data_IF_176691353038
#
_entry.id   IF_176691353038
#
_cell.length_a   1.000
_cell.length_b   1.000
_cell.length_c   1.000
_cell.angle_alpha   90.00
_cell.angle_beta   90.00
_cell.angle_gamma   90.00
#
_symmetry.space_group_name_H-M   'P 1'
#
loop_
_entity.id
_entity.type
_entity.pdbx_description
1 polymer ?
#
# COMPACT_ATOMS: atom_id res chain seq x y z
N UNK A 1 -54.41 -29.93 46.82
CA UNK A 1 -54.61 -30.02 45.88
C UNK A 1 -53.80 -30.29 44.72
N UNK A 2 -53.07 -31.47 45.16
CA UNK A 2 -53.06 -33.00 44.07
C UNK A 2 -52.30 -33.02 43.23
N UNK A 3 -51.12 -33.37 43.12
CA UNK A 3 -50.12 -34.71 42.19
C UNK A 3 -49.75 -33.72 40.87
N UNK A 4 -48.82 -34.34 40.78
CA UNK A 4 -47.65 -34.31 39.56
C UNK A 4 -48.13 -35.49 38.61
N UNK A 5 -47.65 -35.65 37.14
CA UNK A 5 -47.11 -36.84 37.00
C UNK A 5 -46.50 -36.53 35.40
N UNK A 6 -44.45 -36.93 35.39
CA UNK A 6 -44.05 -37.50 33.54
C UNK A 6 -44.66 -38.80 33.48
N UNK A 7 -44.86 -38.82 32.03
CA UNK A 7 -44.85 -39.96 31.39
C UNK A 7 -44.25 -39.82 29.94
N UNK A 8 -43.42 -40.87 30.10
CA UNK A 8 -42.50 -41.41 28.64
C UNK A 8 -43.25 -41.60 27.40
N UNK A 9 -42.88 -41.60 26.24
CA UNK A 9 -43.32 -42.15 25.06
C UNK A 9 -42.51 -42.91 24.71
N UNK A 10 -42.05 -44.21 24.20
CA UNK A 10 -41.56 -45.50 23.58
C UNK A 10 -41.75 -45.49 22.48
N UNK A 11 -41.72 -45.68 20.93
CA UNK A 11 -42.79 -46.09 19.79
C UNK A 11 -41.29 -46.83 19.01
N UNK A 12 -41.25 -47.97 19.09
CA UNK A 12 -40.46 -48.90 17.80
C UNK A 12 -41.61 -48.95 16.84
N UNK A 13 -41.52 -49.03 15.74
CA UNK A 13 -42.16 -50.47 14.78
C UNK A 13 -41.81 -50.40 13.61
N UNK A 14 -41.21 -51.29 12.30
CA UNK A 14 -41.40 -52.30 11.55
C UNK A 14 -40.80 -51.23 10.21
N UNK A 15 -39.69 -51.98 9.65
CA UNK A 15 -39.55 -52.28 8.35
C UNK A 15 -40.10 -52.99 7.32
N UNK A 16 -40.67 -52.06 6.20
CA UNK A 16 -41.18 -53.21 4.95
C UNK A 16 -40.08 -52.74 3.91
N UNK A 17 -39.54 -53.31 3.68
CA UNK A 17 -38.58 -54.13 2.11
C UNK A 17 -39.30 -54.19 0.97
N UNK A 18 -39.19 -53.41 0.01
CA UNK A 18 -39.76 -53.91 -1.34
C UNK A 18 -38.31 -53.60 -2.35
N UNK A 19 -38.31 -54.36 -2.89
CA UNK A 19 -37.00 -54.26 -3.97
C UNK A 19 -37.53 -54.49 -5.62
N UNK A 20 -36.75 -53.46 -6.21
CA UNK A 20 -36.91 -53.24 -7.66
C UNK A 20 -35.46 -52.75 -8.55
N UNK A 21 -35.23 -53.81 -9.39
CA UNK A 21 -34.30 -53.69 -9.94
C UNK A 21 -33.79 -53.07 -10.96
N UNK A 22 -32.94 -52.69 -11.52
CA UNK A 22 -31.79 -52.23 -12.10
C UNK A 22 -32.32 -50.82 -12.87
N UNK A 23 -31.06 -49.93 -13.55
CA UNK A 23 -30.70 -49.43 -14.45
C UNK A 23 -29.45 -48.65 -14.25
N UNK A 24 -28.35 -49.05 -14.46
CA UNK A 24 -26.84 -48.12 -14.77
C UNK A 24 -27.05 -47.69 -16.16
N UNK A 25 -26.23 -46.04 -16.17
CA UNK A 25 -25.24 -45.55 -16.39
C UNK A 25 -25.00 -44.98 -15.70
N UNK A 26 -23.13 -44.45 -15.88
CA UNK A 26 -22.48 -43.57 -16.09
C UNK A 26 -22.54 -42.07 -15.38
N UNK A 27 -22.20 -42.02 -13.71
CA UNK A 27 -21.73 -41.00 -13.23
C UNK A 27 -20.38 -40.25 -13.61
N UNK A 28 -20.58 -39.08 -14.00
CA UNK A 28 -19.44 -38.62 -14.08
C UNK A 28 -18.18 -38.43 -13.11
N UNK A 29 -16.78 -38.73 -13.74
CA UNK A 29 -15.49 -38.69 -12.76
C UNK A 29 -15.63 -37.03 -12.76
N UNK A 30 -16.10 -36.70 -11.37
CA UNK A 30 -15.54 -34.93 -11.14
C UNK A 30 -14.28 -34.56 -10.92
N UNK A 31 -13.53 -33.98 -12.12
CA UNK A 31 -12.46 -33.68 -12.14
C UNK A 31 -12.11 -32.25 -10.67
N UNK A 32 -11.27 -32.42 -10.12
CA UNK A 32 -11.06 -31.60 -9.12
C UNK A 32 -10.45 -30.36 -9.56
N UNK A 33 -11.77 -29.71 -9.02
CA UNK A 33 -11.32 -27.87 -9.35
C UNK A 33 -10.60 -27.79 -8.89
N UNK A 34 -9.95 -27.14 -9.69
CA UNK A 34 -8.37 -25.98 -9.42
C UNK A 34 -9.34 -24.66 -9.04
N UNK A 35 -9.04 -24.56 -7.68
CA UNK A 35 -8.63 -23.65 -6.98
C UNK A 35 -7.95 -22.42 -7.59
N UNK A 36 -8.41 -20.78 -7.90
CA UNK A 36 -7.55 -20.31 -8.70
C UNK A 36 -6.29 -20.30 -7.64
N UNK A 37 -5.26 -20.29 -8.03
CA UNK A 37 -3.61 -19.73 -7.78
C UNK A 37 -4.27 -18.63 -6.59
N UNK A 38 -4.15 -18.65 -5.16
CA UNK A 38 -4.18 -16.98 -4.55
C UNK A 38 -2.25 -16.80 -5.09
N UNK A 39 -2.67 -15.67 -6.08
CA UNK A 39 -1.15 -14.91 -6.76
C UNK A 39 -0.62 -13.75 -5.13
N UNK A 40 -0.09 -15.09 -4.12
CA UNK A 40 0.97 -13.75 -3.75
C UNK A 40 1.57 -12.97 -4.17
N UNK A 41 0.64 -12.39 -4.50
CA UNK A 41 1.54 -10.51 -4.64
C UNK A 41 2.37 -10.44 -3.57
N UNK A 42 4.46 -10.30 -3.52
CA UNK A 42 4.99 -9.89 -2.44
C UNK A 42 4.89 -9.05 -2.41
N UNK A 43 4.69 -8.86 -0.89
CA UNK A 43 4.44 -7.85 -0.19
C UNK A 43 5.36 -6.19 -0.61
N UNK A 44 6.42 -6.46 -0.86
CA UNK A 44 7.71 -5.86 -1.31
C UNK A 44 7.70 -4.68 -2.94
N UNK A 45 6.52 -5.35 -3.74
CA UNK A 45 5.86 -5.02 -4.84
C UNK A 45 5.02 -3.70 -4.43
N UNK A 46 4.32 -3.29 -3.88
CA UNK A 46 3.76 -2.02 -3.75
C UNK A 46 3.93 -0.83 -3.52
N UNK A 47 3.95 0.01 -4.72
CA UNK A 47 4.49 1.91 -4.69
C UNK A 47 3.83 1.93 -3.16
N UNK A 48 4.69 2.94 -2.47
CA UNK A 48 4.42 3.84 -1.38
C UNK A 48 3.64 4.74 -1.80
N UNK A 49 2.62 5.35 -0.65
CA UNK A 49 1.67 6.46 -0.98
C UNK A 49 2.37 7.90 -1.81
N UNK A 50 1.75 8.48 -2.48
CA UNK A 50 2.13 8.63 -3.90
C UNK A 50 2.16 10.51 -3.29
N UNK A 51 3.10 11.44 -2.56
CA UNK A 51 3.02 12.52 -1.66
C UNK A 51 1.80 13.65 -2.79
N UNK A 52 1.16 14.73 -1.98
CA UNK A 52 0.25 15.22 -3.00
C UNK A 52 -0.16 16.51 -2.16
N UNK A 53 0.00 17.75 -2.60
CA UNK A 53 -0.24 19.06 -2.26
C UNK A 53 -1.69 18.73 -2.05
N UNK A 54 -2.86 18.26 -1.24
CA UNK A 54 -3.99 18.16 -0.96
C UNK A 54 -5.19 18.98 -0.28
N UNK A 55 -6.20 19.13 -0.71
CA UNK A 55 -6.77 19.82 -0.12
C UNK A 55 -7.34 19.28 1.41
N UNK A 56 -6.98 20.26 2.42
CA UNK A 56 -7.53 18.92 3.64
C UNK A 56 -9.11 19.08 4.05
N UNK A 57 -9.80 18.19 4.30
CA UNK A 57 -11.17 17.38 4.43
C UNK A 57 -11.29 18.64 6.02
N UNK A 58 -12.24 18.99 5.42
CA UNK A 58 -12.81 20.48 6.92
C UNK A 58 -13.63 19.61 8.21
N UNK A 59 -14.23 18.38 7.89
CA UNK A 59 -14.60 17.80 9.20
C UNK A 59 -14.01 16.82 10.01
N UNK A 60 -12.76 16.45 9.07
CA UNK A 60 -12.45 15.53 9.68
C UNK A 60 -10.82 16.40 10.20
N UNK A 61 -10.64 17.30 10.01
CA UNK A 61 -9.73 17.87 11.05
C UNK A 61 -10.30 18.95 12.61
N UNK A 62 -11.42 18.90 12.55
CA UNK A 62 -11.94 19.53 13.64
C UNK A 62 -11.74 18.39 14.48
N UNK A 63 -11.74 19.21 15.90
CA UNK A 63 -12.09 18.77 17.49
C UNK A 63 -12.87 17.45 17.54
N UNK A 64 -12.38 16.36 18.17
CA UNK A 64 -13.36 15.37 18.33
C UNK A 64 -12.82 14.64 19.34
N UNK A 65 -14.03 14.35 19.95
CA UNK A 65 -14.21 13.19 21.15
C UNK A 65 -14.29 11.82 21.14
N UNK A 66 -13.57 11.14 22.17
CA UNK A 66 -13.39 9.59 22.07
C UNK A 66 -13.60 9.27 23.58
N UNK A 67 -14.26 8.54 23.82
CA UNK A 67 -14.49 7.88 25.49
C UNK A 67 -13.76 8.84 26.49
N UNK A 68 -14.79 10.23 26.11
CA UNK A 68 -14.65 10.74 27.32
C UNK A 68 -13.01 12.11 27.05
N UNK A 69 -12.40 11.62 26.14
CA UNK A 69 -10.94 12.22 25.93
C UNK A 69 -11.15 12.91 24.20
N UNK A 70 -10.53 14.65 24.40
CA UNK A 70 -10.90 15.60 23.25
C UNK A 70 -9.37 15.21 22.70
N UNK A 71 -9.88 15.00 21.38
CA UNK A 71 -8.08 15.54 20.54
C UNK A 71 -8.44 16.53 19.64
N UNK A 72 -7.29 17.09 19.37
CA UNK A 72 -7.10 18.10 18.40
C UNK A 72 -6.21 18.17 17.07
N UNK A 73 -7.01 17.74 15.99
CA UNK A 73 -6.04 17.64 14.67
C UNK A 73 -5.61 18.94 14.79
N UNK A 74 -4.34 18.95 13.83
CA UNK A 74 -3.27 20.02 13.17
C UNK A 74 -4.50 20.70 12.12
N UNK A 75 -4.34 21.47 11.91
CA UNK A 75 -5.00 22.22 10.88
C UNK A 75 -4.31 22.87 9.63
N UNK A 76 -2.99 22.32 9.79
CA UNK A 76 -2.65 22.41 8.31
C UNK A 76 -1.50 21.52 8.66
N UNK A 77 -0.90 21.93 7.48
CA UNK A 77 0.31 20.24 7.11
C UNK A 77 1.34 21.33 7.80
N UNK A 78 2.25 20.97 8.42
CA UNK A 78 3.13 20.90 9.46
C UNK A 78 4.28 20.72 9.56
N UNK A 79 5.60 20.66 9.94
CA UNK A 79 6.69 20.10 10.00
C UNK A 79 5.94 19.10 12.14
N UNK A 80 6.43 18.27 12.46
CA UNK A 80 5.97 17.15 12.90
C UNK A 80 6.97 15.87 12.75
N UNK A 81 7.02 15.13 14.10
CA UNK A 81 7.55 14.31 14.58
C UNK A 81 7.40 13.61 15.83
N UNK A 82 6.72 12.33 15.60
CA UNK A 82 6.32 11.36 16.70
C UNK A 82 6.94 9.69 17.03
N UNK A 83 7.45 9.43 18.41
CA UNK A 83 8.12 8.27 18.33
C UNK A 83 7.15 7.39 19.16
N UNK A 84 6.82 6.65 18.63
CA UNK A 84 5.75 5.72 19.66
C UNK A 84 5.30 4.43 18.87
N UNK A 85 4.63 3.30 19.66
CA UNK A 85 3.93 1.83 19.44
C UNK A 85 3.32 2.39 18.20
N UNK A 86 3.39 1.61 16.75
CA UNK A 86 2.23 1.80 16.10
C UNK A 86 2.19 -0.17 15.70
N UNK A 87 0.45 -0.15 15.01
CA UNK A 87 -0.09 -1.12 15.14
C UNK A 87 -0.96 -1.40 13.62
N UNK A 88 -1.47 -2.56 13.35
CA UNK A 88 -2.55 -2.24 12.27
C UNK A 88 -3.83 -2.94 11.95
N UNK A 89 -4.37 -2.30 11.16
CA UNK A 89 -5.91 -2.53 11.37
C UNK A 89 -5.95 -4.07 10.04
N UNK A 90 -6.68 -4.70 10.51
CA UNK A 90 -7.26 -6.16 10.20
C UNK A 90 -8.46 -6.24 8.95
N UNK A 91 -8.66 -7.27 8.61
CA UNK A 91 -9.76 -7.40 7.17
C UNK A 91 -10.96 -6.85 7.76
N UNK A 92 -11.40 -6.78 9.30
CA UNK A 92 -12.73 -6.86 9.54
C UNK A 92 -13.10 -5.01 9.00
N UNK A 93 -12.08 -4.28 8.90
CA UNK A 93 -11.78 -2.74 8.63
C UNK A 93 -11.99 -3.09 6.56
N UNK A 94 -11.98 -3.83 6.13
CA UNK A 94 -12.01 -3.44 4.67
C UNK A 94 -13.24 -3.29 4.19
N UNK A 95 -12.84 -1.85 3.02
CA UNK A 95 -14.58 -1.59 2.53
C UNK A 95 -14.90 -0.51 3.68
N UNK A 96 -14.67 -0.54 4.87
CA UNK A 96 -15.59 0.82 5.74
C UNK A 96 -15.08 1.95 5.42
N UNK A 97 -15.82 2.74 5.51
CA UNK A 97 -15.59 4.13 5.70
C UNK A 97 -14.53 4.79 6.56
N UNK A 98 -13.45 5.39 6.56
CA UNK A 98 -12.24 6.23 7.04
C UNK A 98 -13.35 7.91 7.50
N UNK A 99 -12.65 8.42 8.61
CA UNK A 99 -12.42 9.51 8.72
C UNK A 99 -12.48 10.63 7.72
N UNK A 100 -11.54 10.38 6.19
CA UNK A 100 -11.68 11.11 5.63
C UNK A 100 -12.77 10.89 4.63
N UNK A 101 -13.77 10.08 4.57
CA UNK A 101 -15.08 9.71 3.70
C UNK A 101 -14.23 8.55 2.86
N UNK A 102 -12.83 8.43 2.58
CA UNK A 102 -12.67 7.18 1.76
C UNK A 102 -12.89 5.72 2.31
N UNK A 103 -12.83 4.91 1.32
CA UNK A 103 -12.95 3.59 1.84
C UNK A 103 -12.10 2.68 2.18
N UNK A 104 -11.81 2.25 3.33
CA UNK A 104 -10.13 1.62 3.65
C UNK A 104 -9.83 0.49 2.82
N UNK A 105 -8.97 0.53 2.28
CA UNK A 105 -7.97 -0.88 1.68
C UNK A 105 -7.07 -1.21 2.79
N UNK A 106 -6.94 -2.27 2.63
CA UNK A 106 -5.67 -3.08 3.48
C UNK A 106 -4.50 -3.05 2.44
N UNK A 107 -4.64 -3.23 1.36
CA UNK A 107 -3.43 -3.02 0.06
C UNK A 107 -3.02 -1.75 -0.42
N UNK A 108 -3.68 -0.73 -0.09
CA UNK A 108 -3.42 0.43 -0.05
C UNK A 108 -2.03 1.06 1.21
N UNK A 109 -1.41 2.27 0.69
CA UNK A 109 -0.66 2.52 1.63
C UNK A 109 -1.10 3.68 2.57
N UNK A 110 -1.99 3.71 3.43
CA UNK A 110 -2.81 4.33 4.59
C UNK A 110 -2.38 4.02 5.92
N UNK A 111 -2.78 5.56 6.31
CA UNK A 111 -2.91 5.16 8.32
C UNK A 111 -4.11 6.16 8.74
N UNK A 112 -3.80 5.39 10.03
CA UNK A 112 -5.32 6.05 10.97
C UNK A 112 -3.95 6.85 11.98
N UNK A 113 -4.40 8.37 12.19
CA UNK A 113 -3.40 9.29 13.20
C UNK A 113 -4.59 9.60 13.96
N UNK A 114 -3.90 10.48 14.91
CA UNK A 114 -4.71 11.15 16.42
C UNK A 114 -4.85 12.43 15.76
N UNK A 115 -3.79 12.89 15.41
CA UNK A 115 -3.95 14.67 15.07
C UNK A 115 -3.16 14.52 13.55
N UNK A 116 -2.72 14.20 12.58
CA UNK A 116 -2.05 14.28 11.63
C UNK A 116 -3.34 14.92 10.62
N UNK A 117 -2.98 15.98 10.03
CA UNK A 117 -4.01 16.23 9.09
C UNK A 117 -4.59 15.44 8.03
N UNK A 118 -6.40 15.36 7.79
CA UNK A 118 -6.13 14.20 7.02
C UNK A 118 -6.98 15.38 5.65
N UNK A 119 -6.67 14.91 4.39
CA UNK A 119 -5.30 14.38 4.18
C UNK A 119 -4.07 14.86 4.19
N UNK A 120 -3.10 13.54 4.95
CA UNK A 120 -1.41 14.17 4.81
C UNK A 120 -0.98 13.27 4.61
N UNK A 121 0.10 13.20 4.49
CA UNK A 121 1.68 12.06 4.03
C UNK A 121 2.62 12.22 5.10
N UNK A 122 2.61 10.71 5.62
CA UNK A 122 3.78 10.46 6.65
C UNK A 122 4.83 10.00 6.56
N UNK A 123 5.90 10.19 6.59
CA UNK A 123 7.38 8.90 6.65
C UNK A 123 7.20 8.29 7.64
N UNK A 124 6.96 6.65 7.91
CA UNK A 124 7.53 6.32 9.29
C UNK A 124 8.19 4.80 9.00
N UNK A 125 9.09 4.87 10.06
CA UNK A 125 10.18 3.65 10.05
C UNK A 125 10.26 3.18 11.18
N UNK A 126 10.53 2.07 10.83
CA UNK A 126 10.07 1.11 11.93
C UNK A 126 11.74 1.14 13.01
N UNK A 127 11.97 1.20 13.92
CA UNK A 127 13.03 1.56 14.67
C UNK A 127 13.82 0.16 15.09
N UNK A 128 13.09 -1.28 14.90
CA UNK A 128 13.51 -2.38 14.79
C UNK A 128 14.92 -2.58 13.62
N UNK A 129 14.00 -2.17 12.67
CA UNK A 129 14.78 -2.67 11.34
C UNK A 129 15.10 -1.82 10.92
N UNK A 130 15.02 -0.21 10.69
CA UNK A 130 15.13 0.89 9.61
C UNK A 130 14.42 1.08 8.62
N UNK A 131 13.63 0.19 8.61
CA UNK A 131 13.08 0.17 7.36
C UNK A 131 11.69 1.43 7.20
N UNK A 132 11.60 1.82 6.25
CA UNK A 132 10.19 2.92 6.44
C UNK A 132 9.61 2.70 5.54
N UNK A 133 8.43 4.02 5.04
CA UNK A 133 7.30 4.06 4.12
C UNK A 133 6.81 4.96 4.03
N UNK A 134 6.35 5.79 3.28
CA UNK A 134 5.70 7.14 3.08
C UNK A 134 4.06 6.33 3.38
N UNK A 135 3.05 6.94 4.23
CA UNK A 135 1.57 6.50 3.96
C UNK A 135 1.05 7.54 3.96
N UNK A 136 0.01 7.98 3.56
CA UNK A 136 -1.53 8.66 3.15
C UNK A 136 -2.14 8.60 4.82
N UNK A 137 -2.52 9.73 5.25
CA UNK A 137 -3.00 9.76 6.45
C UNK A 137 -4.71 9.81 6.00
N UNK A 138 -5.67 9.32 6.23
CA UNK A 138 -7.26 9.35 5.61
C UNK A 138 -7.78 8.86 7.10
N UNK A 139 -7.50 8.34 8.07
CA UNK A 139 -8.08 7.96 9.17
C UNK A 139 -7.61 8.56 10.60
N UNK A 140 -8.92 8.23 11.64
CA UNK A 140 -8.58 8.95 12.95
C UNK A 140 -8.33 7.52 13.97
N UNK A 141 -7.54 7.31 15.05
CA UNK A 141 -6.94 6.71 15.82
C UNK A 141 -5.50 6.57 15.88
N UNK A 142 -5.24 5.16 16.37
CA UNK A 142 -6.01 4.44 17.37
C UNK A 142 -6.43 4.75 18.93
N UNK A 143 -7.73 4.83 18.59
CA UNK A 143 -8.43 4.57 20.51
C UNK A 143 -8.00 4.38 21.83
N UNK A 144 -7.59 3.51 21.54
CA UNK A 144 -7.42 2.13 22.43
C UNK A 144 -5.54 2.11 22.72
N UNK A 145 -5.45 1.67 23.96
CA UNK A 145 -3.80 1.49 24.41
C UNK A 145 -2.93 2.71 24.05
N UNK A 146 -1.69 2.92 24.41
CA UNK A 146 -0.45 3.50 24.49
C UNK A 146 -0.04 4.24 22.51
N UNK A 147 -0.78 3.42 21.70
CA UNK A 147 -0.56 3.36 20.28
C UNK A 147 -0.34 5.17 19.68
N UNK A 148 0.61 5.15 19.13
CA UNK A 148 0.30 6.56 17.91
C UNK A 148 -0.11 6.68 16.77
N UNK A 149 -0.40 4.69 15.83
CA UNK A 149 -0.51 5.11 14.56
C UNK A 149 -0.98 4.03 14.65
N UNK A 150 -2.10 3.37 13.84
CA UNK A 150 -2.27 2.29 13.15
C UNK A 150 -2.23 2.09 11.57
N UNK A 151 -1.52 1.10 11.02
CA UNK A 151 -1.40 1.08 9.54
C UNK A 151 -2.15 0.48 9.02
N UNK A 152 -2.05 0.64 7.31
CA UNK A 152 -2.72 -0.43 6.93
C UNK A 152 -1.54 -2.37 6.22
N UNK A 153 -2.71 -2.88 6.05
CA UNK A 153 -1.79 -4.69 6.22
C UNK A 153 -0.48 -4.44 5.26
N UNK A 154 -0.64 -3.60 4.26
CA UNK A 154 0.39 -3.27 3.05
C UNK A 154 1.51 -3.03 3.83
N UNK A 155 1.20 -1.51 4.86
CA UNK A 155 2.23 -0.66 5.26
C UNK A 155 2.70 -1.07 6.30
N UNK A 156 2.35 -2.65 7.42
CA UNK A 156 2.96 -2.99 8.07
C UNK A 156 3.83 -4.40 7.10
N UNK A 157 3.52 -4.53 6.43
CA UNK A 157 4.00 -5.93 5.36
C UNK A 157 5.03 -5.11 5.26
N UNK A 158 5.46 -4.30 4.55
CA UNK A 158 6.71 -3.18 3.95
C UNK A 158 7.84 -2.67 5.49
N UNK A 159 7.20 -2.33 6.11
CA UNK A 159 7.80 -2.16 7.77
C UNK A 159 8.43 -3.85 8.07
N UNK A 160 7.98 -4.78 7.94
CA UNK A 160 8.50 -5.79 8.26
C UNK A 160 7.99 -6.37 10.03
N UNK A 161 6.66 -5.78 10.17
CA UNK A 161 6.06 -6.08 11.33
C UNK A 161 4.57 -6.85 11.84
N UNK A 162 4.22 -7.09 10.07
CA UNK A 162 2.88 -8.16 10.04
C UNK A 162 2.59 -8.99 11.73
N UNK A 163 3.53 -10.27 11.22
CA UNK A 163 3.44 -11.16 12.18
C UNK A 163 3.68 -10.57 13.61
N UNK A 164 4.27 -9.62 14.29
CA UNK A 164 4.76 -8.83 15.82
C UNK A 164 3.45 -8.39 15.66
N UNK A 165 2.26 -7.95 15.04
CA UNK A 165 1.83 -7.39 15.26
C UNK A 165 1.57 -5.61 15.40
N UNK A 166 2.49 -5.12 16.07
CA UNK A 166 2.76 -3.97 16.55
C UNK A 166 4.59 -3.90 16.30
N UNK A 167 4.71 -2.61 16.46
CA UNK A 167 6.74 -2.03 16.10
C UNK A 167 6.65 -0.81 16.83
N UNK A 168 7.93 -0.41 17.40
CA UNK A 168 8.14 1.09 17.71
C UNK A 168 8.87 1.89 16.46
N UNK A 169 8.17 2.80 16.49
CA UNK A 169 8.05 4.07 15.04
C UNK A 169 8.21 5.26 15.28
N UNK A 170 8.59 5.58 14.34
CA UNK A 170 9.00 6.98 14.18
C UNK A 170 8.26 7.78 13.00
N UNK A 171 7.39 8.76 13.67
CA UNK A 171 6.20 8.94 12.25
C UNK A 171 6.95 10.65 12.27
N UNK A 172 6.91 10.80 10.89
CA UNK A 172 7.63 12.32 10.82
C UNK A 172 6.74 12.47 9.18
N UNK A 173 6.39 14.08 9.55
CA UNK A 173 5.06 14.89 8.72
C UNK A 173 5.67 14.50 7.26
N UNK A 174 5.56 14.59 6.08
CA UNK A 174 6.10 14.63 4.51
C UNK A 174 5.08 16.22 3.95
N UNK A 175 5.85 17.13 4.21
CA UNK A 175 5.67 18.35 3.10
C UNK A 175 5.30 18.50 1.74
N UNK A 176 4.50 18.85 1.23
CA UNK A 176 4.44 18.98 -0.14
C UNK A 176 5.36 20.17 -0.62
N UNK A 177 6.09 19.81 -1.70
CA UNK A 177 6.99 20.78 -2.36
C UNK A 177 8.31 20.84 -1.57
N UNK A 178 8.46 20.53 0.01
CA UNK A 178 9.91 20.51 0.43
C UNK A 178 11.03 19.54 -0.77
N UNK A 179 12.14 20.44 -1.40
CA UNK A 179 12.43 19.86 -2.32
C UNK A 179 13.34 18.46 -1.98
N UNK A 180 13.26 18.06 -0.45
CA UNK A 180 13.27 16.84 -0.02
C UNK A 180 12.34 15.79 -0.63
N UNK A 181 12.35 15.46 -1.74
CA UNK A 181 11.37 14.05 -2.59
C UNK A 181 12.02 12.89 -1.29
N UNK A 182 11.46 13.27 -0.13
CA UNK A 182 11.54 11.89 1.04
C UNK A 182 11.13 10.36 0.38
N UNK A 183 12.11 10.02 -0.50
CA UNK A 183 12.54 8.58 -1.12
C UNK A 183 13.12 8.06 -0.01
N UNK A 184 12.80 8.01 1.38
CA UNK A 184 13.15 7.78 2.62
C UNK A 184 12.35 5.96 2.75
N UNK A 185 13.37 4.75 2.23
CA UNK A 185 13.19 3.86 2.41
C UNK A 185 11.67 3.23 0.90
N UNK A 186 12.16 3.31 -0.14
CA UNK A 186 12.24 2.05 -1.25
C UNK A 186 13.32 1.70 -1.41
N UNK A 187 13.76 0.43 -0.59
CA UNK A 187 13.64 -1.07 -1.43
C UNK A 187 11.68 -0.86 -1.24
N UNK A 188 10.88 -0.86 -1.86
CA UNK A 188 11.17 -0.63 -3.77
C UNK A 188 9.67 0.34 -4.16
N UNK A 189 10.11 0.58 -5.17
CA UNK A 189 9.24 2.11 -5.84
C UNK A 189 9.96 3.40 -5.85
N UNK A 190 11.35 3.03 -5.69
CA UNK A 190 11.71 4.74 -6.68
C UNK A 190 11.63 4.39 -7.82
N UNK A 191 11.10 5.49 -8.68
CA UNK A 191 11.42 5.36 -9.83
C UNK A 191 12.76 6.27 -9.93
N UNK A 192 13.89 5.31 -9.77
CA UNK A 192 14.87 6.35 -10.25
C UNK A 192 14.82 6.24 -11.86
N UNK A 193 15.64 7.90 -12.30
CA UNK A 193 15.72 8.41 -13.52
C UNK A 193 17.08 8.67 -13.74
N UNK A 194 17.56 7.55 -14.49
CA UNK A 194 19.06 8.32 -14.54
C UNK A 194 20.00 8.80 -15.76
N UNK A 195 20.73 10.22 -15.36
CA UNK A 195 20.83 10.98 -16.94
C UNK A 195 21.73 10.66 -17.42
N UNK A 196 21.27 10.96 -18.78
CA UNK A 196 22.23 10.05 -19.86
C UNK A 196 23.40 10.94 -20.68
N UNK A 197 22.58 12.21 -20.64
CA UNK A 197 23.57 13.65 -21.06
C UNK A 197 22.76 14.98 -21.22
N UNK A 198 23.20 15.89 -20.97
CA UNK A 198 23.18 16.99 -20.85
C UNK A 198 23.39 18.45 -22.27
N UNK A 199 22.42 19.00 -22.61
CA UNK A 199 22.83 19.68 -23.36
C UNK A 199 22.17 21.19 -23.42
N UNK A 200 22.93 22.39 -24.16
CA UNK A 200 22.89 23.08 -24.29
C UNK A 200 21.40 24.28 -25.05
N UNK A 201 21.04 22.99 -26.24
CA UNK A 201 20.37 23.41 -26.69
C UNK A 201 19.15 22.25 -26.60
N UNK A 202 17.48 22.94 -26.99
CA UNK A 202 16.72 21.89 -26.62
C UNK A 202 16.69 20.81 -28.47
N UNK A 203 17.00 21.43 -29.25
CA UNK A 203 17.33 20.95 -30.64
C UNK A 203 18.28 19.73 -30.47
N UNK A 204 18.97 19.73 -29.75
CA UNK A 204 20.13 18.62 -29.77
C UNK A 204 19.76 17.73 -29.13
N UNK A 205 18.81 18.12 -27.96
CA UNK A 205 18.28 16.95 -26.61
C UNK A 205 17.45 16.31 -27.23
N UNK A 206 16.10 16.65 -27.87
CA UNK A 206 15.46 16.08 -29.04
C UNK A 206 15.91 15.28 -29.66
N UNK A 207 16.71 15.77 -30.71
CA UNK A 207 17.54 15.21 -31.40
C UNK A 207 18.20 13.25 -30.73
N UNK A 208 18.93 13.99 -29.99
CA UNK A 208 19.72 12.53 -28.99
C UNK A 208 18.48 11.82 -27.97
N UNK A 209 17.03 12.28 -27.84
CA UNK A 209 16.17 11.85 -26.95
C UNK A 209 15.56 10.95 -28.43
N UNK A 210 15.16 11.37 -29.29
CA UNK A 210 14.48 10.59 -31.01
C UNK A 210 15.26 9.68 -31.03
N UNK A 211 16.86 9.30 -31.19
CA UNK A 211 18.05 8.39 -31.48
C UNK A 211 17.47 7.22 -30.35
N UNK A 212 17.46 7.87 -29.39
CA UNK A 212 17.57 6.82 -27.78
C UNK A 212 16.31 6.40 -27.66
N UNK A 213 15.31 6.86 -28.18
CA UNK A 213 13.96 6.01 -27.85
C UNK A 213 13.75 5.20 -28.93
N UNK A 214 14.39 5.14 -30.13
CA UNK A 214 14.30 4.66 -30.87
C UNK A 214 15.09 3.01 -30.78
N UNK A 215 16.16 3.48 -30.56
CA UNK A 215 17.41 2.16 -30.10
C UNK A 215 17.02 1.24 -28.90
N UNK A 216 16.15 1.83 -28.12
CA UNK A 216 15.52 1.29 -26.86
C UNK A 216 14.16 0.73 -27.18
N UNK A 217 13.78 1.20 -28.18
CA UNK A 217 12.21 0.19 -28.73
C UNK A 217 12.83 -0.97 -29.83
N UNK A 218 14.10 -0.85 -30.53
CA UNK A 218 14.38 -2.06 -31.39
C UNK A 218 14.99 -3.18 -30.34
N UNK A 219 15.21 -2.42 -29.40
CA UNK A 219 15.78 -3.24 -27.84
C UNK A 219 14.63 -4.04 -26.96
N UNK A 220 13.42 -3.84 -27.74
CA UNK A 220 12.39 -4.36 -26.42
C UNK A 220 12.58 -3.92 -25.26
N UNK A 221 12.89 -2.59 -24.84
CA UNK A 221 13.53 -1.88 -23.56
C UNK A 221 12.29 -2.04 -22.67
N UNK A 222 11.54 -2.09 -21.75
CA UNK A 222 10.54 -1.34 -20.83
C UNK A 222 10.66 0.06 -20.72
N UNK A 223 11.73 0.44 -20.99
CA UNK A 223 12.59 1.45 -20.13
C UNK A 223 12.27 3.02 -21.08
N UNK A 224 11.72 4.10 -20.56
CA UNK A 224 11.03 5.23 -21.67
C UNK A 224 12.20 6.21 -21.25
N UNK A 225 12.68 6.78 -21.85
CA UNK A 225 13.38 8.44 -22.08
C UNK A 225 12.73 10.14 -21.70
N UNK A 226 13.40 10.86 -20.92
CA UNK A 226 12.22 11.83 -21.22
C UNK A 226 13.36 12.79 -21.00
N UNK A 227 12.86 14.20 -21.34
CA UNK A 227 13.91 15.66 -21.37
C UNK A 227 13.63 16.77 -20.58
N UNK A 228 14.10 16.96 -19.36
CA UNK A 228 13.74 18.11 -18.68
C UNK A 228 14.73 19.14 -18.89
N UNK A 229 13.96 20.74 -18.68
CA UNK A 229 14.60 21.14 -18.27
C UNK A 229 15.57 21.86 -16.96
N UNK A 230 16.50 21.99 -17.02
CA UNK A 230 17.21 21.61 -15.35
C UNK A 230 18.30 23.35 -15.53
N UNK A 231 18.37 24.00 -14.87
CA UNK A 231 19.65 25.33 -14.82
C UNK A 231 20.43 25.59 -16.43
N UNK A 232 19.33 26.11 -16.83
CA UNK A 232 19.24 26.16 -18.41
C UNK A 232 20.06 25.50 -19.32
N UNK A 233 20.13 24.59 -18.78
CA UNK A 233 20.43 22.84 -19.91
C UNK A 233 18.97 21.80 -20.16
N UNK A 234 19.50 21.39 -21.26
CA UNK A 234 18.44 20.41 -21.21
C UNK A 234 18.79 18.75 -20.71
N UNK A 235 18.39 18.43 -19.80
CA UNK A 235 19.18 17.20 -19.84
C UNK A 235 17.90 15.81 -20.03
N UNK A 236 18.65 14.80 -20.63
CA UNK A 236 18.24 13.46 -21.11
C UNK A 236 18.54 12.65 -20.09
N UNK A 237 17.25 11.63 -19.75
CA UNK A 237 16.89 10.80 -18.21
C UNK A 237 16.35 9.67 -19.01
N UNK A 238 16.74 8.43 -18.77
CA UNK A 238 16.06 7.61 -18.79
C UNK A 238 15.35 6.83 -17.42
N UNK A 239 14.33 6.16 -17.49
CA UNK A 239 13.55 5.23 -16.43
C UNK A 239 12.05 5.41 -16.75
N UNK A 240 11.06 5.13 -15.70
CA UNK A 240 11.50 4.50 -14.18
C UNK A 240 12.51 3.31 -13.85
N UNK A 241 13.34 3.23 -13.87
CA UNK A 241 14.01 2.07 -12.68
C UNK A 241 13.52 1.54 -11.72
N UNK A 242 13.66 0.40 -11.12
CA UNK A 242 12.96 0.41 -9.94
C UNK A 242 14.15 0.13 -8.68
N UNK A 243 15.34 -0.63 -9.43
CA UNK A 243 16.82 -0.61 -8.38
C UNK A 243 17.99 0.06 -9.18
N UNK A 244 18.75 1.10 -8.62
CA UNK A 244 19.72 1.79 -8.79
C UNK A 244 20.52 1.05 -9.91
N UNK A 245 21.30 -0.42 -9.58
CA UNK A 245 22.17 -1.33 -10.33
C UNK A 245 21.43 -1.17 -11.82
N UNK A 246 20.34 -1.83 -11.62
CA UNK A 246 19.41 -1.39 -13.05
C UNK A 246 19.55 -0.29 -13.55
N UNK A 247 19.08 0.82 -13.11
CA UNK A 247 19.44 2.28 -14.17
C UNK A 247 21.18 2.46 -14.46
N UNK A 248 22.08 2.26 -13.29
CA UNK A 248 23.51 2.35 -14.15
C UNK A 248 23.77 1.51 -15.12
N UNK A 249 23.26 0.17 -15.21
CA UNK A 249 23.34 -0.93 -16.44
C UNK A 249 22.99 -0.52 -17.26
N UNK A 250 21.42 -0.08 -17.71
CA UNK A 250 20.72 0.33 -18.59
C UNK A 250 21.31 1.84 -19.03
N UNK A 251 22.14 3.06 -18.34
CA UNK A 251 22.93 3.89 -18.83
C UNK A 251 23.72 3.57 -19.39
N UNK A 252 25.03 2.57 -18.86
CA UNK A 252 25.97 1.76 -19.85
C UNK A 252 26.30 0.93 -21.06
N UNK A 253 24.65 0.55 -21.25
CA UNK A 253 24.37 0.05 -22.69
C UNK A 253 24.24 1.05 -23.98
N UNK A 254 23.14 2.05 -23.21
CA UNK A 254 23.07 2.87 -24.20
C UNK A 254 24.00 4.12 -24.59
N UNK A 255 24.91 4.18 -23.16
CA UNK A 255 26.41 5.07 -23.29
C UNK A 255 27.15 4.11 -24.24
N UNK A 256 27.22 2.98 -24.82
CA UNK A 256 28.30 2.04 -25.27
C UNK A 256 27.54 2.11 -27.20
N UNK A 257 26.06 2.57 -27.17
CA UNK A 257 25.23 1.94 -28.12
C UNK A 257 25.29 3.25 -29.04
N UNK A 258 25.16 4.57 -28.96
CA UNK A 258 24.92 5.26 -29.58
C UNK A 258 26.54 6.17 -29.39
#
# INVERSE_FOLDING_TARGET
MTKAKNIFFVGAFTAIAIGSALISPAAAESAPSARPAVRTVSSNALPDAVVKAEKLHRSANMSYQVAGKRYYPMRKVAEFSQTGKASWYGNKFHGRKTSSGERYDMNMMTAAHKTLPIPSYAKVTNLANGKSVVVRINDRGPFHSSRVMDLSKAAAGKLGFINQGTANVRVEQVLPGSGETLAANAGSGRNIYVNLKSFGSEAEAKSYLSQTSRHLNSAQSAQKVVMVKQNNQYVVRMGPFAQQDHADSAKRQVQTAI
#
